data_IF_109873155306
#
_entry.id   IF_109873155306
#
_cell.length_a   1.000
_cell.length_b   1.000
_cell.length_c   1.000
_cell.angle_alpha   90.00
_cell.angle_beta   90.00
_cell.angle_gamma   90.00
#
_symmetry.space_group_name_H-M   'P 1'
#
loop_
_entity.id
_entity.type
_entity.pdbx_description
1 polymer ?
#
# COMPACT_ATOMS: atom_id res chain seq x y z
N UNK A 1 34.55 2.95 57.32
CA UNK A 1 33.91 2.18 56.05
C UNK A 1 34.29 3.11 54.88
N UNK A 2 35.02 2.95 54.04
CA UNK A 2 34.71 3.59 52.71
C UNK A 2 33.66 3.31 51.83
N UNK A 3 32.61 3.94 51.38
CA UNK A 3 31.37 3.04 50.23
C UNK A 3 31.26 4.01 48.94
N UNK A 4 32.22 2.84 47.92
CA UNK A 4 32.05 3.28 46.51
C UNK A 4 30.80 2.92 45.75
N UNK A 5 30.63 3.46 44.72
CA UNK A 5 29.65 3.00 43.80
C UNK A 5 30.21 2.53 42.54
N UNK A 6 30.33 1.41 42.27
CA UNK A 6 31.35 0.58 41.28
C UNK A 6 29.52 0.98 39.99
N UNK A 7 30.35 1.53 39.09
CA UNK A 7 29.28 1.16 37.94
C UNK A 7 29.40 0.24 36.81
N UNK A 8 28.75 -0.99 36.72
CA UNK A 8 28.84 -1.78 36.13
C UNK A 8 29.00 -1.53 33.97
N UNK A 9 29.59 -1.73 33.49
CA UNK A 9 29.97 -1.71 31.73
C UNK A 9 28.99 -2.88 31.69
N UNK A 10 27.94 -2.20 30.46
CA UNK A 10 27.32 -2.93 29.85
C UNK A 10 27.52 -3.84 28.92
N UNK A 11 27.40 -5.19 29.53
CA UNK A 11 28.72 -6.39 29.85
C UNK A 11 27.21 -7.44 29.20
N UNK A 12 26.73 -7.30 27.88
CA UNK A 12 25.51 -8.54 27.45
C UNK A 12 25.98 -10.00 27.78
N UNK A 13 27.18 -10.02 27.66
CA UNK A 13 27.96 -11.87 28.49
C UNK A 13 28.44 -11.82 29.36
N UNK A 14 28.16 -11.03 31.02
CA UNK A 14 29.22 -11.64 31.80
C UNK A 14 28.09 -12.40 32.62
N UNK A 15 28.76 -13.39 32.89
CA UNK A 15 27.54 -14.40 33.83
C UNK A 15 28.14 -14.08 35.12
N UNK A 16 29.41 -13.90 35.15
CA UNK A 16 30.27 -13.72 36.36
C UNK A 16 31.21 -11.82 36.54
N UNK A 17 31.49 -11.25 37.81
CA UNK A 17 31.67 -10.19 37.66
C UNK A 17 32.81 -10.34 38.95
N UNK A 18 34.43 -10.02 38.92
CA UNK A 18 35.44 -9.99 39.54
C UNK A 18 36.06 -8.23 39.96
N UNK A 19 35.64 -8.12 41.50
CA UNK A 19 35.90 -7.05 41.85
C UNK A 19 37.45 -6.45 42.46
N UNK A 20 38.24 -5.88 41.59
CA UNK A 20 39.45 -5.57 41.97
C UNK A 20 39.66 -4.63 42.57
N UNK A 21 40.45 -4.12 43.16
CA UNK A 21 40.24 -2.17 43.75
C UNK A 21 42.06 -2.30 43.61
N UNK A 22 42.55 -1.59 42.98
CA UNK A 22 43.65 -0.78 42.94
C UNK A 22 44.04 0.64 43.87
N UNK A 23 45.20 0.34 44.30
CA UNK A 23 45.59 1.68 45.54
C UNK A 23 46.78 1.79 45.21
N UNK A 24 46.91 3.45 45.48
CA UNK A 24 48.36 3.84 45.68
C UNK A 24 48.91 4.57 46.82
N UNK A 25 50.09 3.89 47.50
CA UNK A 25 50.61 4.23 48.86
C UNK A 25 52.09 4.67 48.36
N UNK A 26 52.34 5.90 48.86
CA UNK A 26 53.81 6.15 49.01
C UNK A 26 54.36 5.69 47.81
N UNK A 27 54.17 5.88 46.42
CA UNK A 27 54.36 5.16 45.24
C UNK A 27 54.10 3.93 44.96
N UNK A 28 53.84 3.20 45.59
CA UNK A 28 53.69 1.78 45.10
C UNK A 28 51.89 1.66 45.58
N UNK A 29 51.72 0.60 44.57
CA UNK A 29 50.74 0.20 43.88
C UNK A 29 50.60 -1.53 44.04
N UNK A 30 49.14 -1.21 45.21
CA UNK A 30 48.74 -2.08 46.16
C UNK A 30 47.42 -3.29 45.48
N UNK A 31 47.22 -4.05 45.15
CA UNK A 31 45.68 -4.76 44.03
C UNK A 31 45.41 -5.41 45.15
N UNK A 32 44.16 -5.61 45.43
CA UNK A 32 43.52 -5.83 46.25
C UNK A 32 42.10 -6.67 45.63
N UNK A 33 42.46 -7.88 45.34
CA UNK A 33 41.16 -8.68 44.57
C UNK A 33 40.17 -9.42 45.85
N UNK A 34 38.68 -9.41 45.49
CA UNK A 34 37.96 -9.84 46.06
C UNK A 34 37.69 -11.32 45.55
N UNK A 35 38.18 -12.65 46.51
CA UNK A 35 38.25 -13.88 46.11
C UNK A 35 36.74 -14.48 45.27
N UNK A 36 35.42 -13.82 46.26
CA UNK A 36 34.23 -14.55 45.36
C UNK A 36 33.98 -13.06 44.27
N UNK A 37 33.34 -13.93 42.82
CA UNK A 37 33.01 -13.80 41.94
C UNK A 37 31.39 -13.36 42.06
N UNK A 38 31.10 -12.07 41.81
CA UNK A 38 29.86 -11.66 41.74
C UNK A 38 28.66 -11.93 40.48
N UNK A 39 28.08 -13.22 41.15
CA UNK A 39 27.12 -13.49 39.91
C UNK A 39 25.78 -12.25 39.20
N UNK A 40 25.93 -12.28 38.12
CA UNK A 40 25.58 -11.07 37.34
C UNK A 40 24.28 -11.74 37.36
N UNK A 41 22.55 -11.40 38.24
CA UNK A 41 21.41 -12.30 37.98
C UNK A 41 21.00 -11.26 36.33
N UNK A 42 20.97 -12.04 35.56
CA UNK A 42 19.96 -12.15 34.27
C UNK A 42 18.58 -11.95 35.29
N UNK A 43 18.35 -10.86 34.30
CA UNK A 43 16.58 -10.24 34.30
C UNK A 43 15.83 -10.95 33.19
N UNK A 44 15.60 -10.36 32.27
CA UNK A 44 15.50 -10.60 31.15
C UNK A 44 15.83 -10.11 30.15
N UNK A 45 15.28 -10.69 28.43
CA UNK A 45 16.65 -10.12 27.69
C UNK A 45 15.44 -10.70 26.27
N UNK A 46 15.26 -9.73 25.64
CA UNK A 46 14.77 -10.03 24.04
C UNK A 46 15.87 -11.13 23.36
N UNK A 47 15.11 -11.67 22.67
CA UNK A 47 15.80 -13.24 21.69
C UNK A 47 16.54 -13.03 21.02
N UNK A 48 16.37 -11.48 20.06
CA UNK A 48 17.21 -11.05 19.01
C UNK A 48 17.90 -10.12 19.47
N UNK A 49 19.14 -9.51 19.44
CA UNK A 49 19.33 -8.22 19.40
C UNK A 49 19.16 -6.90 18.47
N UNK A 50 18.84 -7.75 17.22
CA UNK A 50 18.60 -6.52 15.97
C UNK A 50 17.33 -7.56 15.31
N UNK A 51 16.70 -6.78 14.50
CA UNK A 51 15.76 -6.95 13.63
C UNK A 51 15.41 -6.20 12.67
N UNK A 52 16.06 -7.13 10.96
CA UNK A 52 15.53 -6.83 9.84
C UNK A 52 14.09 -6.63 9.55
N UNK A 53 13.73 -5.76 9.43
CA UNK A 53 12.41 -5.14 9.15
C UNK A 53 11.81 -4.67 8.09
N UNK A 54 10.75 -5.29 7.15
CA UNK A 54 10.34 -4.37 5.81
C UNK A 54 9.51 -3.09 6.13
N UNK A 55 9.58 -2.33 5.62
CA UNK A 55 8.63 -1.31 5.57
C UNK A 55 6.40 -1.84 5.83
N UNK A 56 6.02 -1.58 7.07
CA UNK A 56 4.73 -1.39 6.68
C UNK A 56 4.55 -2.57 8.08
N UNK A 57 6.00 -3.59 8.14
CA UNK A 57 5.57 -4.80 8.88
C UNK A 57 5.03 -5.02 10.38
N UNK A 58 4.51 -5.61 10.76
CA UNK A 58 4.05 -5.99 12.32
C UNK A 58 4.23 -6.55 12.88
N UNK A 59 4.82 -6.79 14.01
CA UNK A 59 5.72 -7.92 14.73
C UNK A 59 5.73 -7.51 16.18
N UNK A 60 6.21 -8.54 17.11
CA UNK A 60 6.29 -9.10 18.82
C UNK A 60 7.16 -9.41 19.14
N UNK A 61 8.29 -9.06 19.36
CA UNK A 61 9.44 -9.56 19.33
C UNK A 61 9.28 -10.44 21.05
N UNK A 62 9.94 -11.65 21.45
CA UNK A 62 10.05 -12.08 22.33
C UNK A 62 10.64 -12.05 23.30
N UNK A 63 10.56 -12.05 23.93
CA UNK A 63 11.45 -11.55 25.66
C UNK A 63 11.44 -12.72 26.30
N UNK A 64 12.62 -12.92 26.87
CA UNK A 64 12.91 -14.17 27.85
C UNK A 64 13.23 -14.04 29.27
N UNK A 65 12.22 -14.45 30.07
CA UNK A 65 12.88 -14.27 31.76
C UNK A 65 13.60 -15.28 31.92
N UNK A 66 14.75 -14.77 32.85
CA UNK A 66 15.49 -15.75 33.60
C UNK A 66 15.10 -16.14 34.89
N UNK A 67 14.10 -15.88 35.32
CA UNK A 67 13.55 -15.55 36.79
C UNK A 67 12.05 -15.49 37.14
N UNK A 68 11.42 -15.64 37.81
CA UNK A 68 10.03 -16.08 38.03
C UNK A 68 9.65 -14.48 38.87
N UNK A 69 10.61 -13.63 39.36
CA UNK A 69 10.21 -12.39 39.33
C UNK A 69 9.61 -11.52 38.24
N UNK A 70 10.19 -11.98 37.35
CA UNK A 70 9.68 -11.12 35.82
C UNK A 70 8.88 -11.32 34.99
N UNK A 71 7.80 -10.49 34.48
CA UNK A 71 6.78 -10.96 33.69
C UNK A 71 6.03 -9.86 32.60
N UNK A 72 5.56 -10.25 31.78
CA UNK A 72 5.41 -9.47 30.38
C UNK A 72 4.49 -8.54 31.18
N UNK A 73 3.51 -8.80 32.40
CA UNK A 73 2.34 -7.31 32.43
C UNK A 73 3.73 -6.75 33.72
N UNK A 74 4.43 -6.97 34.16
CA UNK A 74 5.43 -5.74 35.01
C UNK A 74 6.14 -5.04 33.96
N UNK A 75 6.50 -5.77 32.68
CA UNK A 75 6.84 -4.72 32.27
C UNK A 75 6.41 -3.30 31.43
N UNK A 76 7.11 -2.54 30.82
CA UNK A 76 6.68 -1.48 29.83
C UNK A 76 7.53 -1.24 28.82
N UNK A 77 7.06 -0.54 27.56
CA UNK A 77 7.61 -1.13 25.63
C UNK A 77 7.61 0.59 25.50
N UNK A 78 9.07 1.03 24.85
CA UNK A 78 9.31 2.29 24.41
C UNK A 78 9.86 2.28 23.23
N UNK A 79 9.89 3.52 21.92
CA UNK A 79 10.94 3.33 21.03
C UNK A 79 11.45 4.31 21.31
N UNK A 80 12.88 4.53 20.53
CA UNK A 80 13.85 5.69 20.58
C UNK A 80 13.28 6.56 19.33
N UNK A 81 12.44 5.96 18.31
CA UNK A 81 12.41 6.77 17.10
C UNK A 81 11.00 6.32 16.84
N UNK A 82 9.93 6.45 16.77
CA UNK A 82 8.38 6.25 16.77
C UNK A 82 8.06 6.81 15.12
N UNK A 83 8.39 7.71 14.29
CA UNK A 83 9.31 7.77 13.11
C UNK A 83 9.34 6.73 11.85
N UNK A 84 10.25 5.82 12.79
CA UNK A 84 10.20 4.42 12.06
C UNK A 84 10.12 3.35 12.63
N UNK A 85 9.95 3.40 13.73
CA UNK A 85 9.05 1.78 14.27
C UNK A 85 8.16 2.31 15.75
N UNK A 86 7.46 2.22 15.49
CA UNK A 86 6.23 2.36 16.99
C UNK A 86 6.03 0.89 17.91
N UNK A 87 6.33 1.11 18.66
CA UNK A 87 5.73 0.31 19.64
C UNK A 87 4.87 0.17 21.00
N UNK A 88 3.84 -0.76 20.87
CA UNK A 88 2.72 -0.78 22.16
C UNK A 88 2.85 -0.92 23.36
N UNK A 89 3.09 -0.29 24.30
CA UNK A 89 3.77 0.29 25.17
C UNK A 89 3.22 -1.04 26.40
N UNK A 90 2.18 -1.55 26.59
CA UNK A 90 2.12 -2.95 27.21
C UNK A 90 1.82 -4.52 26.59
N UNK A 91 2.26 -4.82 25.12
CA UNK A 91 2.22 -6.09 24.55
C UNK A 91 3.17 -5.80 24.30
N UNK A 92 4.46 -4.93 23.91
CA UNK A 92 5.75 -4.95 22.70
C UNK A 92 5.63 -4.94 21.63
N UNK A 93 4.30 -5.22 20.80
CA UNK A 93 4.00 -5.23 19.40
C UNK A 93 4.36 -3.61 18.77
N UNK A 94 4.72 -4.31 17.71
CA UNK A 94 5.81 -3.31 17.03
C UNK A 94 5.58 -3.10 15.37
N UNK A 95 5.14 -1.65 15.13
CA UNK A 95 4.75 -0.86 13.91
C UNK A 95 5.52 -0.78 12.93
N UNK A 96 6.43 -0.74 11.96
CA UNK A 96 7.33 -0.18 11.38
C UNK A 96 6.17 0.75 10.30
N UNK A 97 7.31 1.42 10.14
CA UNK A 97 6.71 2.72 9.63
C UNK A 97 7.28 2.86 7.83
N UNK A 98 6.94 3.46 7.22
CA UNK A 98 7.93 3.64 5.31
C UNK A 98 8.96 4.95 5.55
N UNK A 99 10.03 4.87 6.67
CA UNK A 99 10.90 5.56 7.17
C UNK A 99 11.61 4.33 7.67
N UNK A 100 13.34 4.65 5.89
CA UNK A 100 14.25 3.98 6.70
C UNK A 100 15.17 4.53 7.84
N UNK A 101 15.70 3.33 8.54
CA UNK A 101 16.55 3.72 9.62
C UNK A 101 16.13 2.86 10.57
N UNK A 102 16.84 3.72 12.03
CA UNK A 102 16.81 2.54 12.99
C UNK A 102 15.78 2.97 14.20
N UNK A 103 14.85 2.30 15.13
CA UNK A 103 14.62 2.30 16.16
C UNK A 103 15.02 1.08 17.30
N UNK A 104 15.92 1.86 18.39
CA UNK A 104 15.55 0.56 19.64
C UNK A 104 14.43 0.91 20.47
N UNK A 105 14.38 -0.10 20.13
CA UNK A 105 13.23 -1.02 21.23
C UNK A 105 13.21 -1.41 22.51
N UNK A 106 13.09 -0.30 23.62
CA UNK A 106 13.35 -1.09 25.10
C UNK A 106 11.99 -1.82 25.92
N UNK A 107 12.47 -2.65 26.48
CA UNK A 107 11.50 -3.41 27.48
C UNK A 107 12.14 -2.96 29.26
N UNK A 108 11.55 -2.19 29.61
CA UNK A 108 11.80 -1.74 31.34
C UNK A 108 10.54 -1.70 31.97
N UNK A 109 11.23 -2.62 33.02
CA UNK A 109 10.60 -2.86 34.31
C UNK A 109 9.71 -1.54 35.31
N UNK A 110 8.42 -1.77 35.56
CA UNK A 110 7.79 -0.60 35.56
C UNK A 110 8.34 -0.11 36.82
N UNK A 111 8.74 -0.49 37.94
CA UNK A 111 9.10 -0.44 39.37
C UNK A 111 10.48 -0.03 39.42
N UNK A 112 11.45 -0.09 38.41
CA UNK A 112 13.14 -0.29 37.97
C UNK A 112 13.32 -0.06 37.04
N UNK A 113 13.04 0.81 36.05
CA UNK A 113 13.20 1.61 34.51
C UNK A 113 14.77 1.22 34.35
N UNK A 114 15.58 1.27 35.35
CA UNK A 114 17.25 1.01 35.38
C UNK A 114 17.23 -0.50 34.84
N UNK A 115 16.14 -1.57 35.07
CA UNK A 115 16.59 -2.81 34.89
C UNK A 115 15.57 -2.94 33.56
N UNK A 116 16.40 -2.93 32.37
CA UNK A 116 16.03 -3.07 30.76
C UNK A 116 16.67 -3.76 29.90
N UNK A 117 15.66 -4.21 29.27
CA UNK A 117 16.78 -5.01 27.49
C UNK A 117 16.04 -4.04 26.69
N UNK A 118 16.98 -4.12 25.45
CA UNK A 118 17.42 -3.54 23.78
C UNK A 118 17.06 -4.26 23.13
N UNK A 119 16.45 -4.03 22.13
CA UNK A 119 16.55 -4.86 20.98
C UNK A 119 16.64 -3.49 19.13
N UNK A 120 17.80 -3.70 18.49
CA UNK A 120 17.41 -2.65 17.22
C UNK A 120 16.33 -3.07 16.32
N UNK A 121 15.64 -2.46 15.83
CA UNK A 121 14.78 -2.59 14.61
C UNK A 121 15.61 -1.60 13.13
N UNK A 122 16.17 -2.30 12.50
CA UNK A 122 16.85 -1.95 11.01
C UNK A 122 15.64 -2.10 10.31
N UNK A 123 14.85 -0.82 10.16
CA UNK A 123 13.73 -0.45 8.74
C UNK A 123 14.24 -0.21 7.31
N UNK A 124 13.91 -0.82 6.45
CA UNK A 124 14.03 -0.56 5.01
C UNK A 124 13.36 -0.88 3.83
N UNK A 125 12.96 -0.44 2.83
CA UNK A 125 12.55 -1.24 1.39
C UNK A 125 13.42 -2.12 0.95
N UNK A 126 13.13 -3.22 1.43
CA UNK A 126 14.36 -4.96 0.95
C UNK A 126 13.48 -5.50 -0.61
N UNK A 127 12.05 -5.36 -0.65
CA UNK A 127 11.79 -5.43 -2.01
C UNK A 127 11.22 -4.67 -3.07
N UNK A 128 11.91 -3.58 -2.98
CA UNK A 128 11.25 -2.43 -3.91
C UNK A 128 10.37 -2.76 -5.35
N UNK A 129 9.23 -2.18 -5.78
CA UNK A 129 9.07 -2.07 -7.08
C UNK A 129 10.18 -2.11 -8.44
N UNK A 130 9.99 -3.04 -9.12
CA UNK A 130 10.87 -3.23 -10.17
C UNK A 130 9.74 -2.84 -11.63
N UNK A 131 8.57 -2.49 -11.68
CA UNK A 131 7.55 -2.97 -12.82
C UNK A 131 6.35 -3.27 -12.62
N UNK A 132 5.92 -2.98 -13.56
CA UNK A 132 4.12 -3.11 -13.93
C UNK A 132 3.97 -3.99 -14.67
N UNK A 133 2.66 -4.80 -14.85
CA UNK A 133 2.43 -5.77 -16.05
C UNK A 133 1.18 -5.96 -16.02
N UNK A 134 0.70 -4.86 -17.29
CA UNK A 134 -0.73 -4.56 -17.19
C UNK A 134 -0.96 -6.22 -18.94
N UNK A 135 -2.43 -6.69 -18.39
CA UNK A 135 -2.85 -7.72 -19.12
C UNK A 135 -1.53 -8.80 -19.69
N UNK A 136 -1.66 -9.29 -20.83
CA UNK A 136 -0.49 -10.00 -21.29
C UNK A 136 1.11 -9.15 -21.37
N UNK A 137 0.85 -8.15 -20.68
CA UNK A 137 2.16 -7.26 -21.11
C UNK A 137 2.52 -6.31 -21.98
N UNK A 138 1.72 -6.64 -23.27
CA UNK A 138 1.75 -5.56 -24.46
C UNK A 138 1.99 -4.06 -23.95
N UNK A 139 2.81 -3.77 -24.56
CA UNK A 139 3.26 -2.22 -24.48
C UNK A 139 2.17 -0.96 -25.14
N UNK A 140 1.44 -1.66 -25.94
CA UNK A 140 0.66 -1.11 -26.90
C UNK A 140 -0.54 -1.77 -26.73
N UNK A 141 -1.96 -0.97 -25.96
CA UNK A 141 -2.95 -1.44 -26.30
C UNK A 141 -4.06 -0.39 -27.11
N UNK A 142 -5.05 -1.19 -27.74
CA UNK A 142 -5.93 -0.79 -28.53
C UNK A 142 -7.38 -0.98 -28.36
N UNK A 143 -7.77 0.29 -28.20
CA UNK A 143 -9.16 0.22 -27.53
C UNK A 143 -10.16 1.07 -28.70
N UNK A 144 -11.53 0.81 -28.39
CA UNK A 144 -12.40 1.53 -29.31
C UNK A 144 -12.86 2.72 -28.41
N UNK A 145 -13.39 4.01 -29.33
CA UNK A 145 -13.40 5.12 -28.13
C UNK A 145 -15.19 4.67 -27.78
N UNK A 146 -14.92 5.07 -26.38
CA UNK A 146 -16.16 5.09 -25.22
C UNK A 146 -16.16 3.50 -24.66
N UNK A 147 -14.81 3.22 -24.93
CA UNK A 147 -14.52 1.69 -24.22
C UNK A 147 -13.82 1.92 -22.76
N UNK A 148 -13.94 1.06 -21.55
CA UNK A 148 -13.54 1.38 -20.33
C UNK A 148 -12.38 0.59 -20.35
N UNK A 149 -11.21 0.55 -19.33
CA UNK A 149 -10.19 -0.17 -19.52
C UNK A 149 -9.68 -0.20 -18.27
N UNK A 150 -10.03 -1.70 -17.56
CA UNK A 150 -9.55 -1.58 -16.43
C UNK A 150 -8.11 -1.67 -16.20
N UNK A 151 -7.50 -0.98 -15.14
CA UNK A 151 -6.16 -0.75 -15.05
C UNK A 151 -5.44 -1.12 -13.58
N UNK A 152 -5.74 -2.70 -13.85
CA UNK A 152 -4.80 -3.19 -12.76
C UNK A 152 -4.19 -3.99 -13.09
N UNK A 153 -2.48 -3.69 -12.66
CA UNK A 153 -1.62 -4.55 -13.09
C UNK A 153 -1.00 -5.14 -12.32
N UNK A 154 -0.34 -5.85 -12.73
CA UNK A 154 0.30 -7.06 -11.73
C UNK A 154 1.93 -6.47 -11.45
N UNK A 155 2.02 -6.07 -10.19
CA UNK A 155 3.21 -5.66 -9.26
C UNK A 155 4.43 -6.42 -9.44
N UNK A 156 5.75 -5.90 -10.07
CA UNK A 156 6.84 -6.94 -9.82
C UNK A 156 8.01 -6.17 -8.96
N UNK A 157 8.69 -7.09 -8.09
CA UNK A 157 8.43 -8.35 -7.94
C UNK A 157 6.88 -9.29 -6.90
N UNK A 158 6.56 -10.05 -7.13
CA UNK A 158 5.42 -10.29 -6.55
C UNK A 158 5.03 -10.18 -4.87
N UNK A 159 6.52 -10.37 -4.13
CA UNK A 159 6.66 -9.93 -2.88
C UNK A 159 7.29 -8.28 -2.80
N UNK A 160 6.97 -7.64 -3.24
CA UNK A 160 7.40 -5.84 -3.22
C UNK A 160 6.69 -5.45 -1.87
N UNK A 161 7.26 -5.40 -1.11
CA UNK A 161 6.95 -4.47 0.15
C UNK A 161 5.71 -3.67 0.17
N UNK A 162 5.88 -2.83 -0.89
CA UNK A 162 4.94 -2.16 -0.97
C UNK A 162 3.85 -2.06 -2.63
N UNK A 163 2.94 -2.82 -2.62
CA UNK A 163 2.57 -2.74 -4.23
C UNK A 163 0.92 -1.74 -4.16
N UNK A 164 1.24 -0.47 -3.74
CA UNK A 164 -0.07 0.75 -4.33
C UNK A 164 1.14 1.42 -5.35
N UNK A 165 0.52 1.72 -5.75
CA UNK A 165 0.69 2.62 -7.49
C UNK A 165 -0.17 3.82 -7.77
N UNK A 166 0.14 4.98 -7.75
CA UNK A 166 -0.41 5.74 -9.03
C UNK A 166 -0.93 5.82 -10.43
N UNK A 167 -1.55 6.08 -11.28
CA UNK A 167 -1.77 6.20 -13.02
C UNK A 167 -1.89 7.33 -13.00
N UNK A 168 -1.48 7.78 -14.29
CA UNK A 168 -1.32 9.39 -15.03
C UNK A 168 -1.78 8.96 -16.56
N UNK A 169 -2.10 9.91 -17.16
CA UNK A 169 -2.09 9.65 -18.49
C UNK A 169 -1.96 10.90 -18.73
N UNK A 170 -1.18 11.00 -20.13
CA UNK A 170 -0.21 11.75 -20.89
C UNK A 170 -1.40 13.50 -21.91
N UNK A 171 -2.70 12.83 -21.95
CA UNK A 171 -3.91 13.62 -22.45
C UNK A 171 -5.11 13.47 -22.19
N UNK A 172 -5.60 14.52 -21.41
CA UNK A 172 -6.56 14.35 -20.43
C UNK A 172 -7.75 14.47 -21.38
N UNK A 173 -7.66 15.09 -22.64
CA UNK A 173 -8.81 15.01 -23.85
C UNK A 173 -8.84 14.08 -24.49
N UNK A 174 -7.76 12.84 -24.67
CA UNK A 174 -8.29 11.62 -25.35
C UNK A 174 -9.10 10.58 -24.30
N UNK A 175 -7.88 10.35 -23.04
CA UNK A 175 -8.75 9.77 -21.87
C UNK A 175 -8.47 10.15 -20.72
N UNK A 176 -9.18 9.83 -19.71
CA UNK A 176 -8.73 10.19 -18.12
C UNK A 176 -8.96 9.10 -17.34
N UNK A 177 -8.11 8.89 -16.11
CA UNK A 177 -8.13 7.73 -15.35
C UNK A 177 -9.17 8.13 -13.90
N UNK A 178 -9.74 7.07 -13.53
CA UNK A 178 -10.65 6.83 -12.32
C UNK A 178 -10.52 6.22 -11.35
N UNK A 179 -10.23 6.72 -10.33
CA UNK A 179 -9.79 5.08 -9.25
C UNK A 179 -10.88 5.14 -8.71
N UNK A 180 -11.32 3.82 -8.97
CA UNK A 180 -12.47 3.01 -8.33
C UNK A 180 -12.41 3.00 -7.39
N UNK A 181 -13.25 3.51 -6.42
CA UNK A 181 -13.13 2.33 -5.20
C UNK A 181 -14.27 1.46 -5.28
N UNK A 182 -13.84 0.25 -5.60
CA UNK A 182 -14.18 -0.85 -5.29
C UNK A 182 -14.92 -1.18 -3.74
N UNK A 183 -16.45 -1.03 -3.31
CA UNK A 183 -16.64 -1.56 -2.15
C UNK A 183 -16.08 -2.15 -1.13
N UNK A 184 -14.41 -2.61 -1.22
CA UNK A 184 -13.65 -3.30 -0.61
C UNK A 184 -12.44 -1.98 -0.63
N UNK A 185 -12.24 -1.02 0.39
CA UNK A 185 -11.20 -0.13 0.30
C UNK A 185 -9.76 -0.37 0.30
N UNK A 186 -9.74 -2.05 0.88
CA UNK A 186 -8.13 -2.63 0.19
C UNK A 186 -7.86 -2.50 -1.28
N UNK A 187 -9.10 -2.42 -1.83
CA UNK A 187 -8.60 -3.04 -3.66
C UNK A 187 -8.82 -1.32 -4.17
N UNK A 188 -7.77 -0.73 -4.30
CA UNK A 188 -8.24 0.56 -5.39
C UNK A 188 -7.95 -0.11 -6.65
N UNK A 189 -8.34 -0.13 -7.40
CA UNK A 189 -8.08 -0.25 -8.83
C UNK A 189 -8.60 0.58 -9.28
N UNK A 190 -7.97 0.89 -10.69
CA UNK A 190 -7.97 2.58 -12.01
C UNK A 190 -8.75 1.75 -13.12
N UNK A 191 -9.46 2.86 -13.96
CA UNK A 191 -10.33 2.54 -14.81
C UNK A 191 -9.55 3.61 -15.55
N UNK A 192 -9.17 3.38 -17.17
CA UNK A 192 -9.04 4.16 -18.10
C UNK A 192 -10.65 4.49 -18.71
N UNK A 193 -11.11 5.92 -19.00
CA UNK A 193 -12.14 6.27 -19.56
C UNK A 193 -12.20 7.25 -20.89
N UNK A 194 -12.23 6.89 -21.90
CA UNK A 194 -11.95 7.01 -23.39
C UNK A 194 -13.09 8.21 -23.69
N UNK A 195 -12.45 9.64 -24.27
CA UNK A 195 -13.18 10.60 -24.43
C UNK A 195 -13.49 11.16 -25.81
N UNK A 196 -11.97 10.99 -26.38
CA UNK A 196 -11.87 11.02 -28.20
C UNK A 196 -11.16 9.80 -28.41
N UNK A 197 -11.07 9.89 -30.36
CA UNK A 197 -9.70 8.83 -30.80
C UNK A 197 -8.39 10.17 -30.47
N UNK A 198 -7.19 8.93 -30.50
CA UNK A 198 -6.34 9.49 -30.03
C UNK A 198 -5.29 8.41 -30.14
N UNK A 199 -3.94 9.08 -29.35
CA UNK A 199 -3.19 7.97 -28.60
C UNK A 199 -2.11 8.78 -27.70
N UNK A 200 -2.28 7.75 -25.96
CA UNK A 200 -2.35 8.24 -25.02
C UNK A 200 -1.14 7.47 -24.19
N UNK A 201 -0.65 7.56 -23.96
CA UNK A 201 0.33 7.02 -22.94
C UNK A 201 -0.18 6.98 -21.26
N UNK A 202 -0.47 5.77 -20.61
CA UNK A 202 -0.67 5.50 -19.66
C UNK A 202 0.45 4.95 -18.73
N UNK A 203 0.71 5.86 -17.57
CA UNK A 203 2.13 5.50 -16.59
C UNK A 203 1.43 5.10 -15.33
N UNK A 204 2.01 3.50 -14.95
CA UNK A 204 1.95 3.09 -13.65
C UNK A 204 3.10 4.32 -12.58
N UNK A 205 2.72 4.51 -11.45
CA UNK A 205 4.47 4.90 -11.11
C UNK A 205 4.09 4.48 -9.34
N UNK A 206 4.92 3.54 -8.91
CA UNK A 206 5.06 3.62 -7.27
C UNK A 206 4.89 4.39 -6.07
N UNK A 207 4.43 3.65 -5.79
CA UNK A 207 4.20 4.23 -4.23
C UNK A 207 5.27 4.32 -3.18
N UNK A 208 5.81 3.29 -3.32
CA UNK A 208 7.01 2.68 -2.59
C UNK A 208 8.75 3.58 -2.35
N UNK A 209 8.64 4.49 -2.94
CA UNK A 209 9.98 5.27 -2.95
C UNK A 209 11.28 4.66 -4.14
N UNK A 210 10.75 3.79 -4.46
CA UNK A 210 11.69 2.91 -5.42
C UNK A 210 12.02 4.22 -6.92
N UNK A 211 10.89 4.47 -7.38
CA UNK A 211 10.90 5.50 -8.49
C UNK A 211 10.04 4.74 -9.52
N UNK A 212 10.18 3.33 -9.04
CA UNK A 212 9.82 2.20 -10.13
C UNK A 212 8.66 3.18 -11.44
N UNK A 213 8.35 2.87 -12.19
CA UNK A 213 7.61 3.31 -13.50
C UNK A 213 7.36 2.35 -14.43
N UNK A 214 6.19 2.19 -15.01
CA UNK A 214 6.20 1.47 -16.16
C UNK A 214 4.86 2.30 -17.07
N UNK A 215 5.25 2.39 -18.63
CA UNK A 215 4.11 2.87 -19.34
C UNK A 215 3.25 1.85 -20.54
N UNK A 216 2.45 2.37 -20.57
CA UNK A 216 1.44 1.79 -21.54
C UNK A 216 0.83 2.87 -22.90
N UNK A 217 1.09 2.36 -24.01
CA UNK A 217 0.66 3.29 -24.92
C UNK A 217 -0.71 2.97 -25.25
N UNK A 218 -2.01 3.85 -25.13
CA UNK A 218 -3.39 3.03 -25.39
C UNK A 218 -3.43 4.09 -27.02
N UNK A 219 -3.75 3.65 -27.74
CA UNK A 219 -4.54 3.76 -29.35
C UNK A 219 -6.46 3.62 -29.19
N UNK A 220 -6.52 5.12 -28.87
CA UNK A 220 -7.90 5.52 -29.00
C UNK A 220 -9.14 5.05 -30.04
N UNK A 221 -9.34 3.96 -31.23
CA UNK A 221 -9.86 3.84 -31.91
C UNK A 221 -11.46 4.25 -32.76
N UNK A 222 -11.81 4.94 -33.85
CA UNK A 222 -12.93 5.18 -33.62
C UNK A 222 -13.73 3.94 -33.91
N UNK A 223 -14.64 4.04 -33.16
CA UNK A 223 -16.40 2.66 -33.75
C UNK A 223 -16.18 2.29 -34.97
N UNK A 224 -15.94 0.81 -35.25
CA UNK A 224 -17.24 0.89 -36.36
C UNK A 224 -18.45 0.89 -36.43
N UNK A 225 -18.83 2.33 -37.55
CA UNK A 225 -19.70 2.88 -37.52
C UNK A 225 -21.38 2.63 -38.75
N UNK A 226 -20.52 1.36 -39.04
CA UNK A 226 -21.21 0.90 -40.12
C UNK A 226 -22.91 0.54 -39.62
N UNK A 227 -23.98 1.43 -39.90
CA UNK A 227 -25.16 1.22 -39.24
C UNK A 227 -25.56 -0.26 -39.76
N UNK A 228 -26.30 -0.91 -38.90
CA UNK A 228 -27.11 -2.15 -39.17
C UNK A 228 -27.91 -2.13 -40.20
N UNK A 229 -28.11 -3.17 -41.54
CA UNK A 229 -28.70 -2.90 -42.12
C UNK A 229 -30.02 -2.47 -42.36
N UNK A 230 -30.54 -2.88 -41.14
CA UNK A 230 -32.26 -2.29 -40.63
C UNK A 230 -32.72 -1.34 -39.74
N UNK A 231 -31.64 -0.31 -40.47
CA UNK A 231 -31.51 1.03 -39.41
C UNK A 231 -32.45 1.06 -38.08
N UNK A 232 -31.83 0.40 -37.31
CA UNK A 232 -32.75 -0.34 -36.06
C UNK A 232 -34.19 -0.21 -36.07
N UNK A 233 -35.12 -0.84 -37.29
CA UNK A 233 -36.56 -0.74 -37.36
C UNK A 233 -36.89 -2.28 -36.43
N UNK A 234 -35.98 -3.35 -36.71
CA UNK A 234 -36.29 -4.92 -36.36
C UNK A 234 -35.04 -5.15 -35.45
N UNK A 235 -35.49 -5.18 -34.39
CA UNK A 235 -34.76 -5.48 -32.90
C UNK A 235 -34.96 -4.94 -31.76
N UNK A 236 -33.88 -5.32 -30.72
CA UNK A 236 -34.23 -4.35 -29.22
C UNK A 236 -33.39 -3.23 -28.98
N UNK A 237 -33.85 -2.18 -28.62
CA UNK A 237 -32.75 -1.51 -27.92
C UNK A 237 -32.32 -2.04 -26.25
N UNK A 238 -31.40 -1.94 -25.79
CA UNK A 238 -30.93 -2.16 -24.58
C UNK A 238 -30.30 -0.88 -23.80
N UNK A 239 -30.96 0.20 -23.20
CA UNK A 239 -30.84 0.95 -22.49
C UNK A 239 -29.73 0.37 -21.42
N UNK A 240 -28.61 1.22 -20.86
CA UNK A 240 -27.66 0.66 -20.18
C UNK A 240 -27.34 2.41 -19.03
N UNK A 241 -28.12 2.07 -18.25
CA UNK A 241 -28.05 3.25 -16.63
C UNK A 241 -26.46 3.63 -16.38
N UNK A 242 -25.48 2.32 -16.21
CA UNK A 242 -24.17 3.05 -16.37
C UNK A 242 -23.92 3.14 -14.99
N UNK A 243 -22.74 3.22 -14.40
CA UNK A 243 -22.12 3.89 -13.60
C UNK A 243 -22.68 5.28 -12.91
N UNK A 244 -23.57 5.40 -11.74
CA UNK A 244 -24.12 6.42 -10.97
C UNK A 244 -23.08 7.63 -10.76
N UNK A 245 -22.81 8.47 -11.52
CA UNK A 245 -21.92 9.80 -11.42
C UNK A 245 -20.56 9.43 -12.11
N UNK A 246 -20.41 8.32 -12.45
CA UNK A 246 -18.76 8.23 -13.15
C UNK A 246 -18.46 7.72 -14.61
N UNK A 247 -19.52 7.36 -15.21
CA UNK A 247 -19.80 7.24 -16.93
C UNK A 247 -21.08 7.41 -17.20
N UNK A 248 -21.54 7.97 -18.69
CA UNK A 248 -22.59 7.88 -19.71
C UNK A 248 -22.90 6.97 -19.86
N UNK A 249 -24.62 7.01 -19.62
CA UNK A 249 -25.12 5.87 -20.25
C UNK A 249 -25.50 5.50 -21.61
N UNK A 250 -25.71 4.50 -21.90
CA UNK A 250 -25.47 4.08 -22.91
C UNK A 250 -26.44 2.70 -23.57
N UNK A 251 -26.49 2.74 -25.21
CA UNK A 251 -27.99 2.25 -25.65
C UNK A 251 -27.20 1.20 -26.84
N UNK A 252 -27.64 0.13 -26.38
CA UNK A 252 -27.20 -0.70 -27.21
C UNK A 252 -28.35 -1.62 -28.17
N UNK A 253 -28.17 -1.90 -29.41
CA UNK A 253 -29.05 -2.64 -30.41
C UNK A 253 -28.98 -3.93 -30.71
N UNK A 254 -29.98 -4.58 -30.49
CA UNK A 254 -29.68 -6.64 -30.60
C UNK A 254 -31.01 -6.56 -32.04
N UNK A 255 -30.64 -6.77 -33.47
CA UNK A 255 -31.49 -7.15 -34.46
C UNK A 255 -32.01 -8.15 -34.20
N UNK A 256 -33.19 -8.24 -34.86
CA UNK A 256 -33.68 -10.06 -35.10
C UNK A 256 -33.13 -11.00 -35.06
N UNK A 257 -32.05 -10.89 -36.06
CA UNK A 257 -30.69 -12.03 -36.54
C UNK A 257 -30.66 -12.42 -35.37
N UNK A 258 -30.38 -11.58 -34.52
CA UNK A 258 -29.15 -11.66 -33.09
C UNK A 258 -28.24 -11.01 -32.93
N UNK A 259 -27.43 -9.95 -34.50
CA UNK A 259 -26.62 -9.07 -34.60
C UNK A 259 -26.87 -8.04 -33.36
N UNK A 260 -25.42 -7.96 -32.50
CA UNK A 260 -25.18 -7.03 -31.77
C UNK A 260 -24.45 -6.22 -32.05
N UNK A 261 -25.16 -4.59 -32.04
CA UNK A 261 -24.17 -3.21 -32.33
C UNK A 261 -24.54 -2.46 -30.78
N UNK A 262 -23.12 -2.34 -30.26
CA UNK A 262 -23.25 -1.56 -28.69
C UNK A 262 -23.05 -0.31 -28.84
N UNK A 263 -23.14 0.59 -28.03
CA UNK A 263 -23.28 2.15 -28.23
C UNK A 263 -23.60 2.45 -29.24
N UNK A 264 -24.98 2.62 -30.04
CA UNK A 264 -25.44 2.78 -31.11
C UNK A 264 -25.85 4.73 -30.74
N UNK A 265 -25.86 5.54 -29.76
CA UNK A 265 -26.26 6.51 -30.34
C UNK A 265 -24.56 7.38 -30.11
N UNK A 266 -23.88 7.06 -29.21
CA UNK A 266 -22.58 7.66 -29.30
C UNK A 266 -21.46 7.41 -30.57
N UNK A 267 -21.99 5.70 -31.41
CA UNK A 267 -21.53 5.73 -32.55
C UNK A 267 -21.90 6.40 -33.92
N UNK A 268 -23.08 7.06 -33.34
CA UNK A 268 -23.38 8.06 -34.36
C UNK A 268 -23.36 9.61 -34.13
N UNK A 269 -23.27 9.64 -33.44
CA UNK A 269 -22.68 10.94 -32.90
C UNK A 269 -21.95 11.21 -31.75
N UNK A 270 -20.82 11.53 -32.96
CA UNK A 270 -19.21 11.50 -32.72
C UNK A 270 -19.15 12.34 -31.35
N UNK A 271 -17.76 11.88 -30.26
CA UNK A 271 -18.25 12.64 -28.81
C UNK A 271 -19.43 13.21 -28.22
N UNK A 272 -20.48 12.86 -28.46
CA UNK A 272 -21.42 13.10 -27.71
C UNK A 272 -22.20 12.04 -26.47
N UNK A 273 -23.08 12.34 -25.98
CA UNK A 273 -23.19 11.58 -25.02
C UNK A 273 -24.53 12.15 -24.66
N UNK A 274 -25.59 11.36 -24.05
CA UNK A 274 -26.94 11.87 -23.58
C UNK A 274 -26.75 11.91 -22.26
N UNK A 275 -26.08 11.86 -21.43
CA UNK A 275 -26.12 12.02 -20.05
C UNK A 275 -25.77 10.84 -18.95
N UNK A 276 -25.34 10.78 -17.72
CA UNK A 276 -25.37 9.60 -16.85
C UNK A 276 -26.45 9.35 -16.01
N UNK A 277 -26.53 8.28 -15.57
CA UNK A 277 -27.84 7.66 -14.83
C UNK A 277 -28.81 7.94 -15.83
N UNK A 278 -28.94 7.31 -17.06
CA UNK A 278 -29.89 6.97 -17.62
C UNK A 278 -31.00 5.70 -17.48
N UNK A 279 -32.01 6.01 -16.57
CA UNK A 279 -33.03 5.18 -15.86
C UNK A 279 -34.30 4.70 -16.97
N UNK A 280 -34.30 5.49 -17.94
CA UNK A 280 -35.69 5.13 -18.41
C UNK A 280 -35.93 5.50 -20.37
N UNK A 281 -36.30 4.62 -21.10
CA UNK A 281 -36.43 4.65 -22.54
C UNK A 281 -38.22 4.65 -22.95
N UNK A 282 -38.65 5.05 -23.70
CA UNK A 282 -39.47 5.00 -24.76
C UNK A 282 -39.05 5.21 -26.23
N UNK A 283 -40.08 4.56 -26.76
CA UNK A 283 -40.26 4.51 -28.16
C UNK A 283 -41.31 5.26 -28.25
N UNK A 284 -41.19 6.47 -29.11
CA UNK A 284 -42.87 7.17 -29.56
C UNK A 284 -42.64 7.43 -31.00
N UNK A 285 -43.52 6.88 -32.55
CA UNK A 285 -43.43 7.16 -33.62
C UNK A 285 -41.74 6.71 -33.75
N UNK A 286 -41.37 7.27 -34.51
CA UNK A 286 -39.56 6.91 -34.93
C UNK A 286 -39.01 7.32 -34.34
N UNK A 287 -38.90 7.78 -32.87
CA UNK A 287 -38.01 8.43 -31.73
C UNK A 287 -37.69 7.10 -30.94
N UNK A 288 -36.53 7.22 -30.73
CA UNK A 288 -36.17 6.86 -28.78
C UNK A 288 -35.93 7.81 -28.08
N UNK A 289 -36.72 8.08 -27.31
CA UNK A 289 -36.68 9.27 -26.20
C UNK A 289 -36.01 8.81 -24.95
N UNK A 290 -34.42 8.84 -24.36
CA UNK A 290 -33.87 8.66 -23.42
C UNK A 290 -34.11 9.59 -22.11
N UNK A 291 -34.29 9.20 -21.08
CA UNK A 291 -34.18 9.94 -19.91
C UNK A 291 -32.99 9.46 -18.87
N UNK A 292 -32.05 11.17 -18.77
CA UNK A 292 -30.67 11.24 -18.19
C UNK A 292 -31.02 11.78 -16.91
N UNK A 293 -30.72 11.84 -15.73
CA UNK A 293 -30.37 12.45 -14.22
C UNK A 293 -29.99 13.27 -14.62
N UNK A 294 -28.27 13.46 -15.23
CA UNK A 294 -27.21 14.44 -15.42
C UNK A 294 -26.74 14.40 -16.42
N UNK A 295 -26.79 15.92 -17.19
CA UNK A 295 -26.47 16.05 -18.54
C UNK A 295 -24.76 15.55 -18.40
N UNK A 296 -23.79 15.52 -17.75
CA UNK A 296 -22.22 15.42 -17.94
C UNK A 296 -22.68 14.26 -16.53
N UNK A 297 -20.97 13.32 -16.94
CA UNK A 297 -20.68 13.05 -16.14
C UNK A 297 -20.51 13.40 -14.50
N UNK A 298 -21.20 13.49 -13.44
CA UNK A 298 -21.00 14.00 -12.37
C UNK A 298 -20.44 13.88 -11.51
N UNK A 299 -19.18 14.55 -11.58
CA UNK A 299 -18.11 14.78 -10.70
C UNK A 299 -19.13 15.56 -9.08
N UNK A 300 -19.17 14.93 -7.85
CA UNK A 300 -19.92 15.43 -6.53
C UNK A 300 -20.91 17.12 -7.02
#
# INVERSE_FOLDING_TARGET
AATFTVTMPDTENADMLRLIVQYEDNGSTYTAGYPEMINVEKTFAFTDAEYDAHFDESFTPTLEFYSDAYSLDKIEFSSSNTKVASVKKRTGAVSVKRVEGDAVITAALKTDPAVKATMTVHAALRNPVTGFVLGNGDKTINLTYLDILALSPTVEPANADIQTYDVSVSDPEVATTYAARAFNPSRSFWELITHKTGTVDVTFTSQDGSGASTTYTVNVLEPNREPLADSYQNGTFWLNEDWFGHSNGSINYIADNGELQSRVYESQNKYESFGCTSQYGIIHGDKLIVMSKQATDGGD
#
